data_IF_841282815266
#
_entry.id   IF_841282815266
#
_cell.length_a   1.000
_cell.length_b   1.000
_cell.length_c   1.000
_cell.angle_alpha   90.00
_cell.angle_beta   90.00
_cell.angle_gamma   90.00
#
_symmetry.space_group_name_H-M   'P 1'
#
loop_
_entity.id
_entity.type
_entity.pdbx_description
1 polymer ?
#
# COMPACT_ATOMS: atom_id res chain seq x y z
N UNK A 1 21.61 26.97 34.71
CA UNK A 1 21.92 25.93 34.34
C UNK A 1 21.23 24.36 33.95
N UNK A 2 20.25 24.16 34.98
CA UNK A 2 19.19 23.48 34.90
C UNK A 2 18.44 23.14 34.02
N UNK A 3 18.00 24.26 33.06
CA UNK A 3 16.54 24.11 32.64
C UNK A 3 17.52 23.86 30.92
N UNK A 4 18.64 24.15 30.83
CA UNK A 4 18.77 23.58 29.33
C UNK A 4 18.98 21.98 29.27
N UNK A 5 19.59 21.65 30.36
CA UNK A 5 19.22 19.60 30.39
C UNK A 5 17.68 19.18 30.18
N UNK A 6 16.93 19.28 30.99
CA UNK A 6 15.03 19.65 30.66
C UNK A 6 14.95 19.54 29.12
N UNK A 7 15.09 20.57 28.63
CA UNK A 7 14.65 21.45 27.59
C UNK A 7 15.26 20.34 26.00
N UNK A 8 16.54 19.96 26.79
CA UNK A 8 17.53 18.58 25.66
C UNK A 8 16.47 17.28 25.50
N UNK A 9 15.98 16.94 27.09
CA UNK A 9 15.57 15.53 27.45
C UNK A 9 13.91 15.71 26.59
N UNK A 10 13.23 16.84 26.93
CA UNK A 10 12.43 16.89 26.13
C UNK A 10 11.96 16.87 24.68
N UNK A 11 13.25 17.47 23.93
CA UNK A 11 13.47 17.30 22.63
C UNK A 11 13.64 16.16 21.89
N UNK A 12 14.90 15.32 22.71
CA UNK A 12 14.97 14.59 22.20
C UNK A 12 13.47 13.34 22.21
N UNK A 13 12.71 13.55 23.31
CA UNK A 13 11.84 12.45 23.13
C UNK A 13 10.85 13.48 22.71
N UNK A 14 10.59 14.11 22.33
CA UNK A 14 9.65 14.87 21.07
C UNK A 14 9.68 14.31 20.15
N UNK A 15 11.34 14.63 19.79
CA UNK A 15 11.75 13.99 18.02
C UNK A 15 11.66 11.89 18.31
N UNK A 16 11.70 11.56 19.07
CA UNK A 16 11.62 10.03 19.07
C UNK A 16 10.21 9.99 19.25
N UNK A 17 8.93 10.18 19.75
CA UNK A 17 7.81 10.38 19.41
C UNK A 17 6.83 10.65 18.17
N UNK A 18 7.78 11.70 17.58
CA UNK A 18 7.63 12.15 16.02
C UNK A 18 8.03 11.32 15.06
N UNK A 19 9.04 10.52 15.34
CA UNK A 19 10.00 9.87 14.31
C UNK A 19 9.09 8.47 14.52
N UNK A 20 8.51 8.01 15.76
CA UNK A 20 7.60 6.43 15.76
C UNK A 20 6.18 6.96 15.07
N UNK A 21 5.46 8.00 15.37
CA UNK A 21 4.43 8.34 14.51
C UNK A 21 4.49 8.63 13.17
N UNK A 22 5.62 8.81 12.71
CA UNK A 22 5.78 8.77 11.13
C UNK A 22 6.58 7.32 10.53
N UNK A 23 7.04 6.59 11.02
CA UNK A 23 6.72 5.17 11.16
C UNK A 23 6.04 4.70 10.84
N UNK A 24 4.82 4.81 12.21
CA UNK A 24 3.40 4.44 12.71
C UNK A 24 2.25 4.24 11.46
N UNK A 25 2.36 5.84 11.05
CA UNK A 25 2.22 6.40 9.69
C UNK A 25 2.18 5.67 8.50
N UNK A 26 3.78 5.63 8.48
CA UNK A 26 3.75 4.97 6.81
C UNK A 26 3.39 3.64 6.88
N UNK A 27 4.20 2.36 8.03
CA UNK A 27 3.38 1.48 7.99
C UNK A 27 2.47 1.04 7.91
N UNK A 28 1.44 1.49 8.69
CA UNK A 28 -0.24 2.34 8.22
C UNK A 28 -0.51 2.38 6.92
N UNK A 29 0.32 3.09 6.02
CA UNK A 29 -0.03 3.41 4.95
C UNK A 29 0.43 2.11 4.03
N UNK A 30 1.56 1.85 4.22
CA UNK A 30 1.79 0.62 3.54
C UNK A 30 0.94 -1.09 3.77
N UNK A 31 0.40 -0.95 4.61
CA UNK A 31 -0.52 -1.81 5.21
C UNK A 31 -1.72 -1.68 4.45
N UNK A 32 -2.16 -0.38 4.61
CA UNK A 32 -3.45 -0.35 4.19
C UNK A 32 -3.59 0.11 2.50
N UNK A 33 -2.39 0.03 1.54
CA UNK A 33 -2.09 -0.40 0.96
C UNK A 33 -1.88 -2.14 0.35
N UNK A 34 -2.28 -2.84 0.27
CA UNK A 34 -2.36 -4.23 -0.55
C UNK A 34 -2.58 -3.66 -1.89
N UNK A 35 -2.69 -2.39 -2.69
CA UNK A 35 -2.68 -2.34 -4.02
C UNK A 35 -1.11 -1.33 -4.68
N UNK A 36 -0.79 -0.95 -3.88
CA UNK A 36 0.67 -0.37 -4.19
C UNK A 36 1.30 -1.28 -5.00
N UNK A 37 1.30 -2.92 -4.98
CA UNK A 37 1.82 -3.78 -5.65
C UNK A 37 1.43 -3.44 -6.62
N UNK A 38 2.28 -3.40 -8.23
CA UNK A 38 1.76 -3.61 -9.33
C UNK A 38 0.96 -4.87 -10.11
N UNK A 39 -0.08 -4.89 -10.57
CA UNK A 39 -1.05 -6.02 -10.87
C UNK A 39 0.02 -7.36 -11.29
N UNK A 40 0.98 -7.05 -11.97
CA UNK A 40 2.11 -8.30 -12.22
C UNK A 40 2.36 -8.78 -11.36
N UNK A 41 2.64 -8.18 -9.74
CA UNK A 41 3.30 -9.18 -8.42
C UNK A 41 2.04 -9.76 -7.55
N UNK A 42 0.61 -9.14 -8.06
CA UNK A 42 -0.56 -9.82 -7.60
C UNK A 42 0.00 -11.67 -7.36
N UNK A 43 -0.47 -12.52 -6.69
CA UNK A 43 -1.01 -13.55 -7.12
C UNK A 43 -2.06 -13.68 -7.83
N UNK A 44 -2.12 -14.73 -8.31
CA UNK A 44 -3.32 -14.95 -9.19
C UNK A 44 -4.95 -15.06 -8.13
N UNK A 45 -5.21 -15.30 -7.10
CA UNK A 45 -5.75 -15.51 -6.26
C UNK A 45 -6.58 -13.73 -5.95
N UNK A 46 -5.72 -12.96 -5.50
CA UNK A 46 -5.73 -11.13 -5.47
C UNK A 46 -6.22 -10.89 -6.74
N UNK A 47 -5.74 -11.28 -7.96
CA UNK A 47 -6.22 -10.63 -9.02
C UNK A 47 -7.73 -11.12 -9.16
N UNK A 48 -7.93 -12.31 -9.21
CA UNK A 48 -8.94 -12.77 -9.24
C UNK A 48 -10.53 -12.42 -8.34
N UNK A 49 -9.64 -11.82 -7.37
CA UNK A 49 -10.11 -11.21 -5.93
C UNK A 49 -10.95 -10.09 -6.30
N UNK A 50 -9.42 -8.97 -6.87
CA UNK A 50 -9.69 -8.06 -7.25
C UNK A 50 -10.56 -7.73 -8.68
N UNK A 51 -10.68 -8.28 -9.48
CA UNK A 51 -12.18 -8.41 -11.19
C UNK A 51 -13.01 -8.99 -10.39
N UNK A 52 -13.71 -9.53 -9.44
CA UNK A 52 -14.52 -9.76 -8.69
C UNK A 52 -15.21 -8.48 -8.72
N UNK A 53 -14.34 -7.80 -7.34
CA UNK A 53 -14.71 -6.57 -6.65
C UNK A 53 -14.97 -5.32 -7.55
N UNK A 54 -13.94 -5.75 -9.10
CA UNK A 54 -14.54 -4.74 -9.30
C UNK A 54 -15.53 -4.58 -11.04
N UNK A 55 -16.32 -5.93 -10.85
CA UNK A 55 -17.40 -6.54 -11.46
C UNK A 55 -17.08 -6.57 -12.91
N UNK A 56 -15.44 -7.09 -13.21
CA UNK A 56 -14.97 -7.19 -14.26
C UNK A 56 -15.08 -8.98 -14.51
N UNK A 57 -15.66 -9.66 -15.62
CA UNK A 57 -15.88 -10.48 -16.04
C UNK A 57 -14.53 -11.55 -16.34
N UNK A 58 -14.41 -12.19 -16.06
CA UNK A 58 -13.28 -13.28 -16.46
C UNK A 58 -13.30 -14.56 -16.17
N UNK A 59 -12.77 -15.58 -17.27
CA UNK A 59 -13.39 -16.80 -16.98
C UNK A 59 -12.22 -18.01 -16.53
N UNK A 60 -12.16 -19.03 -15.85
CA UNK A 60 -11.39 -19.47 -15.10
C UNK A 60 -10.17 -20.20 -15.45
N UNK A 61 -10.30 -20.21 -17.26
CA UNK A 61 -9.88 -20.50 -18.06
C UNK A 61 -8.93 -19.22 -18.91
N UNK A 62 -9.19 -18.19 -18.42
CA UNK A 62 -8.08 -17.11 -18.68
C UNK A 62 -6.68 -17.48 -17.97
N UNK A 63 -5.63 -16.45 -19.09
CA UNK A 63 -4.49 -16.74 -18.55
C UNK A 63 -3.97 -15.95 -17.71
N UNK A 64 -3.13 -15.65 -17.26
CA UNK A 64 -2.57 -15.06 -16.05
C UNK A 64 -2.38 -12.89 -17.05
N UNK A 65 -2.16 -13.52 -18.14
CA UNK A 65 -1.62 -12.54 -18.67
C UNK A 65 -2.82 -11.56 -19.52
N UNK A 66 -3.45 -12.26 -19.84
CA UNK A 66 -5.52 -12.22 -19.97
C UNK A 66 -5.97 -11.07 -19.20
N UNK A 67 -5.90 -11.81 -17.80
CA UNK A 67 -6.45 -11.23 -16.34
C UNK A 67 -5.84 -9.90 -16.11
N UNK A 68 -4.50 -9.48 -15.98
CA UNK A 68 -3.03 -8.49 -15.87
C UNK A 68 -3.30 -7.26 -16.89
N UNK A 69 -4.06 -7.90 -18.36
CA UNK A 69 -4.48 -6.82 -19.05
C UNK A 69 -6.16 -6.34 -18.78
N UNK A 70 -6.77 -7.82 -18.25
CA UNK A 70 -7.87 -6.42 -18.49
C UNK A 70 -8.12 -5.76 -16.98
N UNK A 71 -7.14 -5.95 -15.99
CA UNK A 71 -7.09 -5.28 -14.82
C UNK A 71 -5.99 -3.80 -15.02
N UNK A 72 -5.00 -3.85 -16.51
CA UNK A 72 -4.26 -2.76 -16.92
C UNK A 72 -5.43 -1.73 -17.69
N UNK A 73 -6.37 -2.13 -18.21
CA UNK A 73 -7.06 -1.06 -19.17
C UNK A 73 -7.90 -0.56 -18.07
N UNK A 74 -8.50 -1.09 -16.97
CA UNK A 74 -9.57 -0.49 -16.30
C UNK A 74 -8.78 0.47 -15.19
N UNK A 75 -7.42 -0.22 -14.64
CA UNK A 75 -6.65 0.96 -13.69
C UNK A 75 -6.06 2.05 -14.28
N UNK A 76 -5.61 1.50 -15.59
CA UNK A 76 -4.92 2.77 -16.26
C UNK A 76 -5.76 3.51 -17.66
N UNK A 77 -6.58 3.18 -18.14
CA UNK A 77 -7.54 3.73 -18.75
C UNK A 77 -6.63 3.50 -20.13
N UNK A 78 -5.48 3.31 -20.53
CA UNK A 78 -5.11 2.73 -22.10
C UNK A 78 -6.20 1.93 -22.65
N UNK A 79 -6.93 3.23 -23.47
CA UNK A 79 -7.53 3.25 -25.38
C UNK A 79 -6.18 2.77 -25.75
#
# INVERSE_FOLDING_TARGET
MRQTRLDLILNQKFLLYTFVGLVTLAVTFYLWSPYEVLPDKWTDDILKDWLLKNHIFFEETDDRETLLKKIHIKVFGMD
#
